data_IF_379084436485
#
_entry.id   IF_379084436485
#
_cell.length_a   1.000
_cell.length_b   1.000
_cell.length_c   1.000
_cell.angle_alpha   90.00
_cell.angle_beta   90.00
_cell.angle_gamma   90.00
#
_symmetry.space_group_name_H-M   'P 1'
#
loop_
_entity.id
_entity.type
_entity.pdbx_description
1 polymer ?
#
# COMPACT_ATOMS: atom_id res chain seq x y z
N UNK A 1 9.98 11.22 -8.92
CA UNK A 1 10.62 10.10 -8.46
C UNK A 1 9.46 9.13 -9.13
N UNK A 2 8.42 9.11 -9.02
CA UNK A 2 6.82 8.04 -9.03
C UNK A 2 6.61 7.96 -10.76
N UNK A 3 6.91 9.33 -11.16
CA UNK A 3 6.95 9.28 -12.77
C UNK A 3 7.84 8.55 -13.48
N UNK A 4 9.38 8.79 -12.59
CA UNK A 4 10.47 8.16 -13.20
C UNK A 4 9.98 6.54 -12.72
N UNK A 5 9.84 6.47 -12.04
CA UNK A 5 9.44 4.83 -11.40
C UNK A 5 8.46 4.17 -12.53
N UNK A 6 7.52 4.61 -13.12
CA UNK A 6 6.24 4.18 -13.65
C UNK A 6 6.84 4.30 -15.03
N UNK A 7 7.77 5.75 -15.40
CA UNK A 7 8.32 5.40 -17.21
C UNK A 7 8.95 4.27 -17.65
N UNK A 8 9.60 3.58 -16.28
CA UNK A 8 10.51 2.34 -16.01
C UNK A 8 9.97 1.38 -16.33
N UNK A 9 8.17 1.43 -16.27
CA UNK A 9 7.68 0.19 -16.71
C UNK A 9 7.50 -1.08 -15.55
N UNK A 10 8.19 -0.95 -14.26
CA UNK A 10 8.53 -1.88 -13.20
C UNK A 10 7.39 -1.63 -12.36
N UNK A 11 6.54 -2.65 -12.48
CA UNK A 11 5.55 -2.92 -10.82
C UNK A 11 4.16 -2.15 -11.65
N UNK A 12 3.56 -2.00 -12.77
CA UNK A 12 2.47 -2.05 -13.70
C UNK A 12 1.19 -2.84 -12.72
N UNK A 13 1.53 -4.10 -12.62
CA UNK A 13 0.61 -5.24 -12.22
C UNK A 13 1.33 -6.05 -11.13
N UNK A 14 1.30 -4.90 -10.01
CA UNK A 14 1.62 -5.50 -8.54
C UNK A 14 0.34 -5.02 -7.67
N UNK A 15 0.38 -5.77 -6.86
CA UNK A 15 -0.62 -5.62 -5.65
C UNK A 15 0.21 -5.42 -4.33
N UNK A 16 0.11 -4.63 -3.42
CA UNK A 16 0.86 -4.76 -2.31
C UNK A 16 0.36 -5.22 -1.44
N UNK A 17 0.57 -5.81 -0.84
CA UNK A 17 0.21 -6.40 1.14
C UNK A 17 1.10 -6.42 1.96
N UNK A 18 -0.02 -5.19 2.67
CA UNK A 18 0.74 -4.23 3.95
C UNK A 18 0.73 -4.98 5.18
N UNK A 19 1.37 -5.17 6.02
CA UNK A 19 1.41 -5.76 7.22
C UNK A 19 1.27 -4.70 8.12
N UNK A 20 -0.32 -4.41 8.64
CA UNK A 20 -0.57 -3.38 9.53
C UNK A 20 -1.44 -4.16 11.59
N UNK A 21 -0.71 -5.33 11.60
CA UNK A 21 -0.72 -5.65 13.32
C UNK A 21 0.29 -4.75 13.99
N UNK A 22 -0.49 -5.23 14.96
CA UNK A 22 0.18 -4.07 16.39
C UNK A 22 1.85 -4.32 16.44
N UNK A 23 2.00 -5.44 15.78
CA UNK A 23 3.85 -5.00 16.13
C UNK A 23 4.23 -4.19 14.97
N UNK A 24 3.73 -3.85 14.18
CA UNK A 24 4.03 -2.98 13.03
C UNK A 24 4.31 -1.61 13.69
N UNK A 25 4.05 -1.21 14.85
CA UNK A 25 3.86 0.04 15.61
C UNK A 25 4.89 1.03 14.97
N UNK A 26 4.64 2.49 15.07
CA UNK A 26 5.81 3.34 14.44
C UNK A 26 6.56 2.85 12.92
N UNK A 27 8.20 3.30 13.36
CA UNK A 27 8.55 3.19 12.25
C UNK A 27 8.50 2.06 10.78
N UNK A 28 7.80 0.92 11.33
CA UNK A 28 7.62 -0.08 9.99
C UNK A 28 6.65 -0.15 9.51
N UNK A 29 5.61 0.19 10.30
CA UNK A 29 4.34 0.68 9.78
C UNK A 29 4.56 1.89 8.93
N UNK A 30 5.00 3.03 9.06
CA UNK A 30 5.34 4.32 8.31
C UNK A 30 5.42 3.78 6.90
N UNK A 31 6.79 2.84 6.72
CA UNK A 31 7.66 1.91 5.42
C UNK A 31 6.62 1.20 4.93
N UNK A 32 5.77 0.32 5.53
CA UNK A 32 4.54 -0.68 4.97
C UNK A 32 4.02 -0.01 3.99
N UNK A 33 3.55 0.98 5.05
CA UNK A 33 2.38 2.51 4.25
C UNK A 33 3.34 2.85 2.97
N UNK A 34 4.31 3.68 3.02
CA UNK A 34 4.81 4.43 2.00
C UNK A 34 5.02 3.07 0.63
N UNK A 35 5.59 2.49 0.60
CA UNK A 35 5.63 1.27 0.36
C UNK A 35 4.45 0.60 -0.66
N UNK A 36 3.06 0.74 0.21
CA UNK A 36 2.36 0.22 -0.28
C UNK A 36 1.49 1.40 -1.26
N UNK A 37 1.67 2.52 -1.04
CA UNK A 37 1.10 3.77 -1.61
C UNK A 37 1.51 3.68 -2.80
N UNK A 38 3.38 3.59 -3.15
CA UNK A 38 4.01 3.64 -3.90
C UNK A 38 3.43 2.80 -5.34
N UNK A 39 3.66 1.33 -4.99
CA UNK A 39 3.43 0.54 -5.81
C UNK A 39 1.57 0.17 -6.25
N UNK A 40 0.83 1.06 -4.84
CA UNK A 40 -0.91 0.93 -6.12
C UNK A 40 -0.92 2.23 -6.63
N UNK A 41 0.17 3.29 -6.77
CA UNK A 41 -0.07 4.38 -7.79
C UNK A 41 1.15 4.32 -9.00
N UNK A 42 1.87 3.24 -8.99
CA UNK A 42 2.66 2.67 -10.01
C UNK A 42 1.99 1.52 -10.65
N UNK A 43 1.04 1.11 -10.07
CA UNK A 43 0.07 -0.32 -10.63
C UNK A 43 -1.17 0.55 -11.83
N UNK A 44 -1.47 -0.07 -12.86
CA UNK A 44 -2.49 -0.20 -13.46
C UNK A 44 -3.72 -0.93 -12.78
N UNK A 45 -4.87 -0.83 -13.44
CA UNK A 45 -6.59 -1.31 -13.07
C UNK A 45 -6.07 -2.87 -13.62
N UNK A 46 -6.39 -3.76 -12.35
CA UNK A 46 -7.21 -3.36 -11.90
C UNK A 46 -6.82 -3.11 -10.32
N UNK A 47 -5.53 -2.87 -10.03
CA UNK A 47 -5.01 -3.35 -8.78
C UNK A 47 -4.81 -0.99 -8.14
N UNK A 48 -5.19 -0.41 -9.55
CA UNK A 48 -4.90 1.51 -8.79
C UNK A 48 -5.39 1.25 -7.43
N UNK A 49 -4.43 2.23 -6.84
CA UNK A 49 -4.72 2.72 -6.08
C UNK A 49 -5.78 1.66 -5.16
N UNK A 50 -5.55 0.48 -4.73
CA UNK A 50 -5.77 -0.58 -4.00
C UNK A 50 -4.43 -1.62 -3.42
N UNK A 51 -4.83 -1.79 -1.92
CA UNK A 51 -3.87 -3.08 -1.41
C UNK A 51 -4.79 -3.87 -0.23
N UNK A 52 -3.67 -4.87 -0.20
CA UNK A 52 -4.33 -5.91 1.12
C UNK A 52 -3.56 -5.54 2.13
N UNK A 53 -4.45 -5.73 3.51
CA UNK A 53 -4.14 -5.26 4.72
C UNK A 53 -3.65 -6.65 4.99
N UNK A 54 -2.29 -6.87 5.86
CA UNK A 54 -2.57 -7.86 6.72
C UNK A 54 -2.13 -8.21 8.29
N UNK A 55 -2.86 -8.80 8.78
CA UNK A 55 -3.66 -8.91 9.96
C UNK A 55 -4.60 -9.88 10.04
N UNK A 56 -5.21 -10.30 11.45
CA UNK A 56 -6.28 -11.31 11.76
C UNK A 56 -7.06 -11.17 10.57
N UNK A 57 -7.32 -10.18 10.18
CA UNK A 57 -8.52 -10.49 9.19
C UNK A 57 -8.11 -9.06 7.70
N UNK A 58 -7.33 -9.89 6.90
CA UNK A 58 -7.26 -9.71 5.27
C UNK A 58 -8.11 -8.92 4.65
N UNK A 59 -7.33 -7.79 4.15
CA UNK A 59 -9.14 -7.12 3.47
C UNK A 59 -8.26 -6.57 1.91
N UNK A 60 -9.16 -6.65 0.76
CA UNK A 60 -8.29 -5.72 -0.09
C UNK A 60 -9.67 -3.87 -0.01
N UNK A 61 -8.70 -3.32 0.06
CA UNK A 61 -9.07 -2.00 0.65
C UNK A 61 -8.62 -0.70 -0.91
N UNK A 62 -9.10 0.03 -0.82
CA UNK A 62 -8.67 1.61 -1.35
C UNK A 62 -7.51 2.19 -0.27
N UNK A 63 -6.72 2.69 -1.08
CA UNK A 63 -5.38 3.27 -0.44
C UNK A 63 -6.16 4.50 0.37
N UNK A 64 -7.77 5.17 0.19
CA UNK A 64 -8.03 5.95 0.80
C UNK A 64 -8.59 5.56 2.10
N UNK A 65 -9.38 4.61 2.22
CA UNK A 65 -9.63 3.95 3.27
C UNK A 65 -8.22 3.51 4.10
N UNK A 66 -7.42 3.17 3.72
CA UNK A 66 -6.11 2.06 4.25
C UNK A 66 -5.67 3.51 4.86
N UNK A 67 -5.27 5.20 4.45
CA UNK A 67 -4.69 6.16 5.05
C UNK A 67 -5.90 6.30 6.46
N UNK A 68 -7.12 6.27 6.71
CA UNK A 68 -8.10 6.29 7.34
C UNK A 68 -7.41 5.79 8.97
N UNK A 69 -7.45 4.12 8.59
CA UNK A 69 -7.02 2.87 9.30
C UNK A 69 -5.88 3.43 9.79
N UNK A 70 -4.91 4.26 9.60
CA UNK A 70 -3.66 4.31 9.78
C UNK A 70 -3.70 5.85 10.71
N UNK A 71 -3.98 6.73 10.70
CA UNK A 71 -4.55 7.75 11.10
C UNK A 71 -4.50 8.15 12.53
N UNK A 72 -5.46 6.79 12.69
CA UNK A 72 -5.76 6.23 14.27
C UNK A 72 -4.85 5.67 15.03
N UNK A 73 -3.77 5.79 14.71
CA UNK A 73 -2.68 4.92 15.52
C UNK A 73 -1.16 6.26 15.45
#
# INVERSE_FOLDING_TARGET
MVDDLGKKGKLKNCLAICDVSDKMAGAPLEVSVAVGLLISELSEEPWKGKLITFSEKPRLISVEEYKNLVVLY
#
